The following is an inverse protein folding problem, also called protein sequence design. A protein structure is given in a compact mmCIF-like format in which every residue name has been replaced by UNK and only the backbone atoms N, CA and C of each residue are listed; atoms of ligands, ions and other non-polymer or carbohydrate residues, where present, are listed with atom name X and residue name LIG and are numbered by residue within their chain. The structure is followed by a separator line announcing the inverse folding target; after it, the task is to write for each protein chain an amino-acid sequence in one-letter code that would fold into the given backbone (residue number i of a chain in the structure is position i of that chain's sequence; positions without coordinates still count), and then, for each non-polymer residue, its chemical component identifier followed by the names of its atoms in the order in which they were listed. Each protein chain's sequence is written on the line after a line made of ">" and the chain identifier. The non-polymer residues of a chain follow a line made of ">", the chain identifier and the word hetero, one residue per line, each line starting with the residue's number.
data_IF_086425366380
#
_entry.id   IF_086425366380
#
_cell.length_a   1.000
_cell.length_b   1.000
_cell.length_c   1.000
_cell.angle_alpha   90.00
_cell.angle_beta   90.00
_cell.angle_gamma   90.00
#
_symmetry.space_group_name_H-M   'P 1'
#
loop_
_entity.id
_entity.type
_entity.pdbx_description
1 polymer ?
#
# COMPACT_ATOMS: atom_id res chain seq x y z
N UNK A 1 5.43 20.53 -3.00
CA UNK A 1 6.46 19.69 -3.92
C UNK A 1 7.94 18.91 -3.08
N UNK A 2 8.68 19.56 -2.80
CA UNK A 2 9.68 19.50 -1.96
C UNK A 2 9.47 18.73 -0.87
N UNK A 3 8.79 19.46 0.14
CA UNK A 3 8.58 19.43 1.41
C UNK A 3 7.57 17.86 1.06
N UNK A 4 6.86 17.83 0.30
CA UNK A 4 5.47 16.68 0.18
C UNK A 4 6.47 15.23 -0.05
N UNK A 5 7.46 15.27 -0.94
CA UNK A 5 8.24 14.35 -1.51
C UNK A 5 9.29 13.90 -0.51
N UNK A 6 9.80 15.25 0.66
CA UNK A 6 10.85 14.67 1.55
C UNK A 6 10.00 14.11 3.18
N UNK A 7 8.39 14.56 3.01
CA UNK A 7 7.79 13.26 4.18
C UNK A 7 7.49 12.33 3.51
N UNK A 8 7.02 12.17 2.27
CA UNK A 8 6.83 10.68 1.92
C UNK A 8 8.43 9.80 1.29
N UNK A 9 9.47 10.35 1.48
CA UNK A 9 10.99 9.80 1.75
C UNK A 9 10.71 9.26 2.95
N UNK A 10 10.95 9.99 4.11
CA UNK A 10 10.71 9.74 5.30
C UNK A 10 9.87 8.73 5.82
N UNK A 11 8.69 8.55 5.15
CA UNK A 11 7.56 8.28 5.58
C UNK A 11 7.68 6.36 4.67
N UNK A 12 8.47 6.23 3.93
CA UNK A 12 9.01 5.02 3.11
C UNK A 12 10.36 4.33 3.89
N UNK A 13 11.04 5.16 4.41
CA UNK A 13 12.21 5.02 5.46
C UNK A 13 11.77 4.32 6.10
N UNK A 14 10.48 5.21 7.31
CA UNK A 14 10.48 4.62 8.36
C UNK A 14 9.51 3.53 8.43
N UNK A 15 9.01 3.34 7.08
CA UNK A 15 7.64 1.96 6.12
C UNK A 15 8.82 0.59 6.39
N UNK A 16 9.49 0.75 5.86
CA UNK A 16 11.10 -0.07 5.36
C UNK A 16 11.41 -0.47 6.72
N UNK A 17 11.79 -0.01 7.86
CA UNK A 17 12.78 -0.30 9.02
C UNK A 17 11.65 -0.68 10.27
N UNK A 18 10.33 -0.30 9.14
CA UNK A 18 9.21 -0.75 10.60
C UNK A 18 8.82 -2.11 9.69
N UNK A 19 9.12 -2.74 8.70
CA UNK A 19 9.02 -4.50 8.42
C UNK A 19 10.10 -4.90 8.68
N UNK A 20 11.37 -4.48 8.94
CA UNK A 20 12.52 -5.51 10.16
C UNK A 20 12.04 -5.89 11.39
N UNK A 21 10.89 -4.77 12.12
CA UNK A 21 10.88 -5.16 13.02
C UNK A 21 9.05 -5.89 13.62
N UNK A 22 9.57 -7.31 13.57
CA UNK A 22 8.72 -7.76 13.93
C UNK A 22 7.47 -7.74 15.05
N UNK A 23 6.13 -7.60 14.86
CA UNK A 23 4.80 -7.18 15.97
C UNK A 23 4.55 -5.48 15.86
N UNK A 24 5.64 -4.80 16.24
CA UNK A 24 5.48 -3.24 16.52
C UNK A 24 5.38 -3.03 15.31
N UNK A 25 6.08 -3.15 14.05
CA UNK A 25 6.03 -2.74 12.71
C UNK A 25 4.86 -2.86 12.12
N UNK A 26 4.11 -4.04 12.93
CA UNK A 26 2.27 -4.00 12.08
C UNK A 26 1.57 -2.64 12.46
N UNK A 27 1.42 -2.17 13.46
CA UNK A 27 0.75 -1.29 14.43
C UNK A 27 1.14 0.07 13.69
N UNK A 28 2.74 0.35 13.59
CA UNK A 28 2.96 1.40 12.85
C UNK A 28 2.44 1.47 11.33
N UNK A 29 2.53 0.60 10.79
CA UNK A 29 2.54 0.26 9.24
C UNK A 29 0.85 1.46 8.91
N UNK A 30 0.01 1.22 10.25
CA UNK A 30 -1.20 1.86 9.74
C UNK A 30 -1.19 3.39 9.60
N UNK A 31 -0.70 4.07 10.54
CA UNK A 31 -0.20 5.98 10.30
C UNK A 31 0.21 5.74 9.45
N UNK A 32 1.37 4.86 8.86
CA UNK A 32 1.94 5.31 7.93
C UNK A 32 1.35 5.13 6.56
N UNK A 33 0.86 4.31 6.45
CA UNK A 33 -0.18 3.90 5.55
C UNK A 33 -1.04 4.92 4.76
N UNK A 34 -1.91 5.50 6.41
CA UNK A 34 -3.04 7.33 6.11
C UNK A 34 -2.15 8.21 5.58
N UNK A 35 -0.56 8.63 5.61
CA UNK A 35 0.06 9.62 5.94
C UNK A 35 0.14 9.41 3.86
N UNK A 36 0.64 7.64 3.71
CA UNK A 36 1.35 8.30 2.32
C UNK A 36 -0.07 8.20 1.21
N UNK A 37 -1.41 7.61 2.00
CA UNK A 37 -2.61 7.84 1.04
C UNK A 37 -2.99 9.75 0.85
N UNK A 38 -2.76 10.05 2.10
CA UNK A 38 -3.15 11.63 2.25
C UNK A 38 -2.26 12.08 1.10
N UNK A 39 -0.96 11.82 0.89
CA UNK A 39 0.26 12.39 -0.30
C UNK A 39 -0.26 11.91 -1.48
N UNK A 40 -0.41 11.04 -1.70
CA UNK A 40 -0.87 10.73 -3.08
C UNK A 40 -2.24 11.57 -3.60
N UNK A 41 -3.17 11.39 -2.38
CA UNK A 41 -4.35 12.47 -2.60
C UNK A 41 -4.22 13.97 -3.22
N UNK A 42 -3.31 14.18 -2.16
CA UNK A 42 -2.53 15.72 -2.57
C UNK A 42 -1.96 15.78 -4.20
N UNK A 43 -1.20 14.61 -4.25
CA UNK A 43 -0.46 14.50 -5.76
C UNK A 43 -1.92 14.36 -6.63
N UNK A 44 -2.62 13.51 -6.47
CA UNK A 44 -3.62 13.09 -7.80
C UNK A 44 -4.18 14.33 -7.76
N UNK A 45 -4.97 15.49 -6.85
CA UNK A 45 -5.76 16.31 -7.01
C UNK A 45 -5.32 17.67 -7.11
N UNK A 46 -3.80 18.04 -6.76
CA UNK A 46 -3.51 19.01 -7.53
C UNK A 46 -2.56 19.48 -8.37
N UNK A 47 -2.48 18.41 -8.90
CA UNK A 47 -1.12 17.88 -10.12
C UNK A 47 -1.76 17.11 -11.28
N UNK A 48 -2.55 16.46 -11.20
CA UNK A 48 -3.06 15.49 -12.22
C UNK A 48 -3.37 16.14 -13.61
N UNK A 49 -3.74 17.80 -13.88
CA UNK A 49 -3.77 18.11 -14.79
C UNK A 49 -2.43 18.74 -15.59
N UNK A 50 -1.95 18.91 -14.64
CA UNK A 50 0.00 20.14 -14.99
C UNK A 50 0.17 18.26 -15.58
N UNK A 51 0.42 16.89 -15.37
CA UNK A 51 1.36 15.86 -15.54
C UNK A 51 0.82 15.12 -17.63
N UNK A 52 1.87 14.75 -17.71
CA UNK A 52 2.09 14.56 -18.90
C UNK A 52 1.09 13.43 -19.28
N UNK A 53 0.40 12.39 -19.80
CA UNK A 53 -0.02 10.98 -20.43
C UNK A 53 0.80 9.98 -19.59
N UNK A 54 2.36 9.92 -19.66
CA UNK A 54 2.52 8.51 -19.25
C UNK A 54 2.55 8.96 -17.28
N UNK A 55 2.97 9.84 -16.86
CA UNK A 55 2.59 10.60 -15.27
C UNK A 55 1.07 9.67 -14.83
N UNK A 56 0.49 10.16 -15.44
CA UNK A 56 -0.86 10.01 -15.44
C UNK A 56 -1.33 8.91 -15.24
N UNK A 57 -0.32 7.48 -16.17
CA UNK A 57 -0.83 6.50 -16.25
C UNK A 57 0.07 6.00 -15.09
N UNK A 58 1.26 5.92 -14.74
CA UNK A 58 1.90 5.70 -13.61
C UNK A 58 0.71 6.02 -11.83
N UNK A 59 0.24 6.91 -11.84
CA UNK A 59 -0.79 7.64 -10.67
C UNK A 59 -2.21 6.49 -10.99
N UNK A 60 -2.72 6.61 -11.94
CA UNK A 60 -3.97 5.48 -12.63
C UNK A 60 -3.42 4.00 -12.16
N UNK A 61 -2.23 3.81 -12.35
CA UNK A 61 -1.46 2.29 -11.69
C UNK A 61 -1.27 1.98 -10.02
N UNK A 62 -1.07 3.20 -9.69
CA UNK A 62 -1.05 3.49 -8.20
C UNK A 62 -2.20 3.31 -7.26
N UNK A 63 -3.42 3.52 -8.21
CA UNK A 63 -4.76 3.68 -7.48
C UNK A 63 -5.26 2.72 -7.70
N UNK A 64 -5.02 1.88 -9.03
CA UNK A 64 -5.80 0.56 -8.93
C UNK A 64 -5.39 -0.69 -8.44
N UNK A 65 -3.95 -0.68 -8.04
CA UNK A 65 -3.23 -0.98 -6.65
C UNK A 65 -3.56 -0.74 -5.29
N UNK A 66 -3.97 -0.42 -5.00
CA UNK A 66 -4.71 0.46 -4.08
C UNK A 66 -6.12 -0.08 -3.49
N UNK A 67 -6.99 0.32 -5.12
CA UNK A 67 -8.13 -0.82 -4.99
C UNK A 67 -8.15 -2.69 -4.74
N UNK A 68 -7.14 -2.75 -5.71
CA UNK A 68 -7.26 -4.15 -5.98
C UNK A 68 -6.92 -4.69 -4.16
N UNK A 69 -5.94 -3.99 -3.35
CA UNK A 69 -5.45 -4.18 -2.05
C UNK A 69 -6.87 -4.21 -0.80
N UNK A 70 -7.68 -2.95 -1.11
CA UNK A 70 -8.95 -2.80 -0.47
C UNK A 70 -9.45 -4.14 -1.14
N UNK A 71 -10.15 -4.55 -2.27
CA UNK A 71 -11.28 -5.37 -2.31
C UNK A 71 -10.59 -7.01 -1.74
N UNK A 72 -8.96 -7.00 -2.00
CA UNK A 72 -8.64 -8.53 -1.22
C UNK A 72 -8.80 -8.38 0.13
N UNK A 73 -8.39 -7.16 0.88
CA UNK A 73 -8.73 -7.27 2.26
C UNK A 73 -10.10 -7.52 2.81
N UNK A 74 -11.14 -7.14 1.98
CA UNK A 74 -12.08 -6.81 2.15
C UNK A 74 -12.73 -8.47 2.12
N UNK A 75 -12.56 -9.45 1.04
CA UNK A 75 -12.75 -10.59 0.31
C UNK A 75 -12.15 -11.43 2.06
N UNK A 76 -10.66 -11.18 1.95
CA UNK A 76 -10.44 -12.31 3.55
C UNK A 76 -10.93 -11.88 4.75
N UNK A 77 -11.61 -10.32 4.62
CA UNK A 77 -12.38 -10.00 5.46
C UNK A 77 -13.80 -10.84 6.14
N UNK A 78 -14.30 -10.95 4.82
CA UNK A 78 -15.77 -11.43 4.53
C UNK A 78 -15.28 -13.11 4.72
N UNK A 79 -14.18 -13.67 4.07
CA UNK A 79 -14.18 -15.29 4.19
C UNK A 79 -13.84 -15.78 5.49
N UNK A 80 -12.76 -15.03 6.32
CA UNK A 80 -12.73 -15.21 7.51
C UNK A 80 -14.05 -15.43 8.29
N UNK A 81 -15.38 -14.05 8.49
CA UNK A 81 -16.66 -14.06 8.88
C UNK A 81 -17.04 -14.99 8.71
N UNK A 82 -17.57 -15.70 7.44
CA UNK A 82 -18.02 -16.77 6.76
C UNK A 82 -17.24 -18.17 7.53
N UNK A 83 -16.48 -18.04 7.94
CA UNK A 83 -15.43 -19.30 8.46
C UNK A 83 -15.41 -19.57 9.69
N UNK A 84 -16.02 -18.41 10.37
CA UNK A 84 -16.04 -18.59 11.81
C UNK A 84 -17.91 -18.66 11.87
N UNK A 85 -18.51 -18.93 11.04
CA UNK A 85 -20.02 -19.09 11.49
C UNK A 85 -20.23 -20.82 10.83
N UNK A 86 -19.82 -21.31 10.34
CA UNK A 86 -19.62 -22.44 9.79
C UNK A 86 -18.78 -23.08 10.85
N UNK A 87 -18.60 -23.82 12.14
CA UNK A 87 -17.43 -24.25 12.55
C UNK A 87 -16.59 -25.33 12.02
N UNK A 88 -16.00 -24.89 10.67
CA UNK A 88 -14.73 -25.73 10.12
C UNK A 88 -13.73 -25.96 11.05
N UNK A 89 -13.71 -26.63 11.97
CA UNK A 89 -12.73 -28.02 12.63
C UNK A 89 -11.82 -28.34 11.37
N UNK A 90 -11.14 -27.28 11.13
CA UNK A 90 -10.02 -28.09 10.35
C UNK A 90 -8.50 -28.90 11.12
N UNK A 91 -8.86 -29.98 11.16
CA UNK A 91 -8.17 -31.15 11.78
C UNK A 91 -6.56 -31.13 10.63
N UNK A 92 -6.07 -30.45 9.52
CA UNK A 92 -5.09 -31.02 8.65
C UNK A 92 -4.12 -29.95 8.77
N UNK A 93 -2.92 -29.80 9.59
CA UNK A 93 -2.33 -28.75 8.94
C UNK A 93 -1.72 -28.53 8.14
N UNK A 94 -1.57 -28.72 7.02
CA UNK A 94 -1.56 -28.58 5.71
C UNK A 94 -2.82 -27.59 5.04
N UNK A 95 -3.53 -27.68 5.42
CA UNK A 95 -4.79 -26.81 4.91
C UNK A 95 -4.64 -25.28 5.83
N UNK A 96 -4.20 -25.47 6.56
CA UNK A 96 -3.76 -23.73 7.93
C UNK A 96 -2.87 -23.27 7.37
N UNK A 97 -1.92 -23.89 6.12
CA UNK A 97 -0.95 -23.08 6.26
C UNK A 97 -0.47 -22.04 4.31
N UNK A 98 -1.24 -22.76 3.74
CA UNK A 98 -1.70 -22.48 2.73
C UNK A 98 -2.80 -21.01 2.87
N UNK A 99 -3.50 -21.21 3.51
CA UNK A 99 -4.55 -19.64 3.77
C UNK A 99 -3.66 -18.74 4.46
N UNK A 100 -2.71 -19.60 5.18
CA UNK A 100 -1.77 -18.33 6.40
C UNK A 100 -0.79 -17.65 5.45
N UNK A 101 -0.37 -18.56 5.19
CA UNK A 101 0.81 -18.04 3.58
C UNK A 101 0.03 -16.70 2.72
N UNK A 102 -1.02 -17.09 2.21
CA UNK A 102 -1.91 -16.11 1.36
C UNK A 102 -2.18 -14.66 2.68
N UNK A 103 -2.75 -15.05 3.37
CA UNK A 103 -3.47 -14.13 4.69
C UNK A 103 -1.57 -12.65 4.57
N UNK A 104 -0.65 -13.76 5.14
CA UNK A 104 0.94 -13.39 5.26
C UNK A 104 1.26 -12.35 3.98
N UNK A 105 0.87 -12.68 2.69
CA UNK A 105 1.40 -12.44 1.63
C UNK A 105 0.45 -11.10 1.63
N UNK A 106 -0.72 -11.05 1.29
CA UNK A 106 -1.39 -10.05 1.16
C UNK A 106 -1.67 -8.73 2.47
N UNK A 107 -1.21 -9.31 3.60
CA UNK A 107 -0.97 -8.08 4.58
C UNK A 107 0.42 -7.73 4.84
N UNK A 108 1.27 -8.28 4.24
CA UNK A 108 2.52 -7.60 4.69
C UNK A 108 3.05 -7.62 3.19
N UNK A 109 3.17 -8.53 2.14
CA UNK A 109 4.15 -8.27 0.82
C UNK A 109 3.25 -6.88 -0.01
N UNK A 110 2.36 -7.12 0.02
CA UNK A 110 1.37 -6.29 -0.48
C UNK A 110 1.40 -4.82 -0.34
N UNK A 111 1.30 -4.66 0.86
CA UNK A 111 1.22 -3.12 1.14
C UNK A 111 2.91 -2.71 1.31
N UNK A 112 3.86 -3.22 1.10
CA UNK A 112 5.03 -3.40 1.28
C UNK A 112 5.06 -2.98 -0.41
N UNK A 113 5.17 -3.54 -1.16
CA UNK A 113 4.99 -3.16 -3.00
C UNK A 113 3.91 -1.85 -3.32
N UNK A 114 2.98 -1.59 -2.52
CA UNK A 114 2.07 -0.50 -3.05
C UNK A 114 2.79 0.75 -1.88
N UNK A 115 3.42 0.24 -1.09
CA UNK A 115 4.44 1.59 -0.43
C UNK A 115 5.35 2.29 -1.44
N UNK A 116 6.44 1.53 -1.69
CA UNK A 116 7.66 1.43 -2.61
C UNK A 116 7.07 2.20 -3.35
N UNK A 117 5.72 1.61 -4.31
CA UNK A 117 5.35 2.23 -5.96
C UNK A 117 4.99 3.89 -5.19
N UNK A 118 4.01 4.11 -4.59
CA UNK A 118 3.87 5.38 -4.45
C UNK A 118 5.29 6.10 -3.98
N UNK A 119 6.07 5.36 -3.40
CA UNK A 119 7.82 6.59 -3.19
C UNK A 119 7.93 6.87 -4.52
N UNK A 120 8.10 5.89 -5.47
CA UNK A 120 8.70 5.94 -6.91
C UNK A 120 7.43 6.80 -7.56
N UNK A 121 6.25 6.97 -7.51
CA UNK A 121 5.37 7.73 -8.59
C UNK A 121 5.58 9.32 -8.15
N UNK A 122 5.57 9.20 -6.50
CA UNK A 122 6.05 10.31 -6.22
C UNK A 122 7.22 11.07 -6.31
N UNK A 123 8.06 10.69 -6.49
CA UNK A 123 9.61 10.87 -7.08
C UNK A 123 9.73 11.24 -8.31
N UNK A 124 9.08 10.41 -9.37
CA UNK A 124 9.08 10.24 -10.56
C UNK A 124 8.45 11.90 -10.91
N UNK A 125 6.87 11.82 -10.35
CA UNK A 125 6.30 13.49 -10.54
C UNK A 125 6.79 14.42 -9.92
N UNK A 126 7.64 14.19 -8.89
CA UNK A 126 8.05 15.62 -8.33
C UNK A 126 9.52 15.89 -9.63
N UNK A 127 10.35 14.84 -9.75
CA UNK A 127 10.98 15.46 -10.69
C UNK A 127 10.24 16.03 -11.82
N UNK A 128 9.69 15.35 -12.56
CA UNK A 128 9.27 15.92 -13.95
C UNK A 128 8.12 17.56 -13.42
N UNK A 129 7.87 17.63 -12.61
CA UNK A 129 7.50 19.44 -12.06
C UNK A 129 8.68 19.99 -11.53
N UNK A 130 9.50 19.55 -11.71
CA UNK A 130 10.55 20.36 -10.94
C UNK A 130 11.98 20.89 -12.74
N UNK A 131 11.40 20.02 -13.26
CA UNK A 131 12.33 20.16 -14.85
C UNK A 131 11.43 20.94 -15.76
N UNK A 132 10.27 20.78 -15.08
CA UNK A 132 8.86 21.97 -16.62
C UNK A 132 9.10 23.16 -15.56
N UNK A 133 9.47 23.30 -14.95
CA UNK A 133 9.46 24.82 -14.17
C UNK A 133 10.72 25.51 -14.45
#
# INVERSE_FOLDING_TARGET
>A
MKRIHQINVVALGLTTVVYIIPYFGMLLQIPLAIIQLIIASIITSKYKTQLDNKHRAMLKKYWLMVLTAFILIVALCIGAAIAKNYDFKYSNNLFMILPGIIICSVLFVFPMFIAFYSGYTTFSITKYLLIKR
#
